data_IF_838095599390
#
_entry.id   IF_838095599390
#
_cell.length_a   1.000
_cell.length_b   1.000
_cell.length_c   1.000
_cell.angle_alpha   90.00
_cell.angle_beta   90.00
_cell.angle_gamma   90.00
#
_symmetry.space_group_name_H-M   'P 1'
#
loop_
_entity.id
_entity.type
_entity.pdbx_description
1 polymer ?
#
# COMPACT_ATOMS: atom_id res chain seq x y z
N UNK A 1 -13.82 -25.19 41.37
CA UNK A 1 -13.74 -26.11 39.96
C UNK A 1 -14.01 -24.42 39.06
N UNK A 2 -15.10 -23.65 39.35
CA UNK A 2 -15.69 -22.44 38.26
C UNK A 2 -14.43 -21.84 37.95
N UNK A 3 -13.73 -21.20 38.76
CA UNK A 3 -12.62 -19.75 39.41
C UNK A 3 -11.45 -20.84 38.61
N UNK A 4 -11.17 -21.87 38.53
CA UNK A 4 -10.06 -22.79 37.52
C UNK A 4 -10.29 -22.18 36.10
N UNK A 5 -11.45 -22.99 35.76
CA UNK A 5 -11.81 -22.75 34.49
C UNK A 5 -12.27 -21.39 33.68
N UNK A 6 -12.52 -20.57 34.54
CA UNK A 6 -12.67 -19.16 34.02
C UNK A 6 -11.33 -18.25 33.90
N UNK A 7 -10.25 -18.73 34.77
CA UNK A 7 -8.64 -18.10 34.28
C UNK A 7 -8.40 -19.09 33.25
N UNK A 8 -8.78 -19.98 32.93
CA UNK A 8 -8.10 -20.87 31.83
C UNK A 8 -9.04 -20.68 30.41
N UNK A 9 -10.58 -19.82 30.71
CA UNK A 9 -11.50 -19.49 29.62
C UNK A 9 -10.76 -17.78 28.88
N UNK A 10 -10.12 -17.37 30.03
CA UNK A 10 -9.31 -16.02 29.78
C UNK A 10 -8.16 -15.71 29.20
N UNK A 11 -7.17 -16.74 29.80
CA UNK A 11 -6.14 -17.02 29.20
C UNK A 11 -6.11 -17.75 27.68
N UNK A 12 -6.90 -18.09 27.18
CA UNK A 12 -7.26 -18.60 25.96
C UNK A 12 -8.01 -17.43 25.05
N UNK A 13 -8.68 -16.85 25.71
CA UNK A 13 -9.01 -15.85 24.68
C UNK A 13 -8.13 -14.44 24.56
N UNK A 14 -7.01 -14.39 25.60
CA UNK A 14 -5.64 -13.31 25.67
C UNK A 14 -4.54 -13.63 24.34
N UNK A 15 -4.54 -15.35 24.34
CA UNK A 15 -3.83 -16.47 23.56
C UNK A 15 -3.86 -15.72 21.94
N UNK A 16 -5.59 -16.17 21.91
CA UNK A 16 -6.30 -15.96 20.64
C UNK A 16 -6.74 -14.63 20.04
N UNK A 17 -6.80 -13.42 20.84
CA UNK A 17 -6.36 -11.94 20.81
C UNK A 17 -5.07 -11.50 20.28
N UNK A 18 -3.66 -12.33 20.53
CA UNK A 18 -2.47 -11.64 19.88
C UNK A 18 -2.01 -12.43 18.75
N UNK A 19 -2.85 -13.55 18.21
CA UNK A 19 -2.68 -13.97 16.63
C UNK A 19 -3.39 -13.11 16.01
N UNK A 20 -4.06 -11.70 16.19
CA UNK A 20 -4.84 -11.36 15.04
C UNK A 20 -3.95 -10.09 14.65
N UNK A 21 -2.89 -10.11 15.09
CA UNK A 21 -1.88 -8.70 14.70
C UNK A 21 -1.21 -9.62 13.06
N UNK A 22 -2.25 -8.61 11.91
CA UNK A 22 -1.23 -9.15 10.59
C UNK A 22 0.01 -8.74 10.67
N UNK A 23 1.15 -9.12 10.67
CA UNK A 23 2.01 -8.70 10.44
C UNK A 23 2.34 -8.61 8.68
N UNK A 24 1.77 -7.39 8.69
CA UNK A 24 2.12 -7.28 7.09
C UNK A 24 3.82 -6.78 6.62
N UNK A 25 4.66 -7.32 7.07
CA UNK A 25 6.23 -7.34 7.30
C UNK A 25 6.71 -8.69 6.41
N UNK A 26 7.58 -8.53 5.50
CA UNK A 26 7.77 -10.19 5.03
C UNK A 26 8.47 -10.49 5.92
N UNK A 27 8.00 -12.33 6.20
CA UNK A 27 9.35 -12.92 6.93
C UNK A 27 10.61 -12.58 6.85
N UNK A 28 11.51 -12.30 7.88
CA UNK A 28 13.00 -12.13 7.91
C UNK A 28 13.91 -13.35 6.96
N UNK A 29 14.95 -13.38 5.83
CA UNK A 29 15.43 -13.99 5.83
C UNK A 29 16.37 -15.04 6.85
N UNK A 30 16.07 -16.17 6.18
CA UNK A 30 16.51 -17.24 7.25
C UNK A 30 17.92 -17.86 7.07
N UNK A 31 18.47 -17.42 5.62
CA UNK A 31 20.06 -17.12 5.25
C UNK A 31 19.83 -16.14 4.31
N UNK A 32 21.12 -15.65 3.86
CA UNK A 32 22.22 -14.56 3.13
C UNK A 32 21.32 -14.77 1.58
N UNK A 33 20.86 -15.77 1.56
CA UNK A 33 19.93 -15.65 -0.21
C UNK A 33 19.29 -16.95 0.64
N UNK A 34 17.96 -17.04 0.76
CA UNK A 34 16.85 -17.08 -0.16
C UNK A 34 15.36 -17.54 0.99
N UNK A 35 14.33 -16.97 0.38
CA UNK A 35 12.93 -17.31 0.47
C UNK A 35 11.99 -16.14 0.05
N UNK A 36 11.32 -15.87 -1.38
CA UNK A 36 10.73 -14.83 -1.14
C UNK A 36 9.20 -14.90 -2.28
N UNK A 37 7.82 -14.97 -0.82
CA UNK A 37 6.69 -14.90 -1.57
C UNK A 37 6.98 -15.95 -3.04
N UNK A 38 6.40 -17.21 -2.68
CA UNK A 38 6.79 -18.38 -3.51
C UNK A 38 7.24 -18.90 -5.16
N UNK A 39 7.55 -17.58 -5.03
CA UNK A 39 8.60 -18.03 -6.60
C UNK A 39 9.69 -19.14 -6.46
N UNK A 40 9.73 -19.91 -7.15
CA UNK A 40 11.17 -21.02 -7.38
C UNK A 40 12.49 -20.07 -7.23
N UNK A 41 13.29 -20.72 -6.44
CA UNK A 41 14.77 -19.60 -6.09
C UNK A 41 15.55 -19.91 -7.30
N UNK A 42 16.96 -19.17 -7.48
CA UNK A 42 18.23 -19.99 -8.44
C UNK A 42 19.10 -20.43 -7.42
N UNK A 43 19.56 -21.79 -7.69
CA UNK A 43 20.72 -22.02 -6.97
C UNK A 43 21.62 -21.07 -6.65
N UNK A 44 22.13 -20.86 -5.16
CA UNK A 44 23.17 -20.06 -4.75
C UNK A 44 24.73 -20.33 -5.49
N UNK A 45 24.68 -21.38 -5.74
CA UNK A 45 26.07 -21.83 -7.02
C UNK A 45 26.09 -20.91 -8.36
N UNK A 46 24.60 -21.04 -8.54
CA UNK A 46 24.87 -20.22 -10.25
C UNK A 46 23.91 -18.85 -9.69
N UNK A 47 23.86 -18.36 -8.94
CA UNK A 47 23.89 -17.23 -9.03
C UNK A 47 25.16 -16.21 -8.96
N UNK A 48 24.95 -14.86 -10.19
CA UNK A 48 25.84 -14.21 -10.43
C UNK A 48 25.84 -12.40 -9.61
N UNK A 49 26.70 -11.75 -10.01
CA UNK A 49 26.61 -10.39 -9.45
C UNK A 49 25.38 -9.43 -10.61
N UNK A 50 25.02 -10.26 -11.83
CA UNK A 50 23.93 -9.31 -12.72
C UNK A 50 22.54 -9.86 -12.19
N UNK A 51 22.46 -11.09 -11.48
CA UNK A 51 20.69 -11.73 -10.90
C UNK A 51 20.68 -10.66 -10.26
N UNK A 52 21.45 -9.49 -9.37
CA UNK A 52 21.16 -8.57 -8.29
C UNK A 52 20.92 -7.28 -8.76
N UNK A 53 21.35 -6.49 -10.28
CA UNK A 53 21.07 -5.72 -11.00
C UNK A 53 20.00 -5.60 -11.41
N UNK A 54 19.35 -4.12 -10.78
CA UNK A 54 18.00 -3.88 -11.59
C UNK A 54 18.20 -2.24 -11.92
N UNK A 55 18.12 -2.17 -13.48
CA UNK A 55 18.27 -0.91 -14.54
C UNK A 55 17.06 -0.08 -14.32
N UNK A 56 15.86 -0.70 -13.92
CA UNK A 56 14.49 -0.14 -14.55
C UNK A 56 14.16 0.87 -14.01
N UNK A 57 14.75 1.42 -12.27
CA UNK A 57 14.53 2.41 -11.98
C UNK A 57 13.98 3.65 -12.73
N UNK A 58 14.58 3.94 -13.65
CA UNK A 58 14.29 4.75 -14.47
C UNK A 58 12.64 4.92 -15.34
N UNK A 59 12.04 4.15 -14.79
CA UNK A 59 10.48 3.57 -15.40
C UNK A 59 10.06 4.20 -14.35
N UNK A 60 8.85 5.00 -14.40
CA UNK A 60 7.56 5.67 -13.52
C UNK A 60 6.94 4.32 -13.47
N UNK A 61 6.66 3.54 -11.66
CA UNK A 61 6.19 3.03 -11.34
C UNK A 61 4.63 3.26 -10.68
N UNK A 62 3.76 2.92 -10.98
CA UNK A 62 2.48 2.35 -9.64
C UNK A 62 2.76 2.96 -8.26
N UNK A 63 2.73 3.84 -7.54
CA UNK A 63 2.42 4.55 -6.30
C UNK A 63 2.50 4.18 -5.28
N UNK A 64 0.69 3.45 -6.14
CA UNK A 64 -0.15 2.25 -4.82
C UNK A 64 0.27 1.23 -4.01
N UNK A 65 0.53 0.96 -2.91
CA UNK A 65 1.01 -0.23 -1.57
C UNK A 65 -0.01 -0.63 -0.60
N UNK A 66 -0.66 -1.71 -0.90
CA UNK A 66 -1.23 -2.41 0.33
C UNK A 66 -0.40 -2.82 1.26
N UNK A 67 0.81 -3.36 1.32
CA UNK A 67 1.77 -4.16 2.10
C UNK A 67 2.88 -4.05 2.48
N UNK A 68 2.75 -2.80 3.31
CA UNK A 68 4.05 -2.40 3.86
C UNK A 68 4.24 -0.64 4.57
N UNK A 69 5.35 -0.89 5.00
CA UNK A 69 5.27 1.42 4.88
C UNK A 69 6.37 1.35 3.80
N UNK A 70 5.95 3.15 3.27
CA UNK A 70 6.88 3.28 2.32
C UNK A 70 7.01 4.43 2.61
N UNK A 71 8.97 5.13 2.49
CA UNK A 71 8.99 6.03 2.91
C UNK A 71 9.47 6.83 0.83
N UNK A 72 8.90 8.22 0.89
CA UNK A 72 9.16 8.90 -0.25
C UNK A 72 10.26 9.63 0.05
N UNK A 73 11.48 9.49 -1.06
CA UNK A 73 12.40 10.90 -1.16
C UNK A 73 12.62 11.73 -2.43
N UNK A 74 12.02 12.91 -2.27
CA UNK A 74 11.88 14.18 -3.49
C UNK A 74 13.30 14.08 -4.24
N UNK A 75 13.25 14.00 -5.65
CA UNK A 75 14.76 14.25 -5.90
C UNK A 75 14.30 15.88 -6.75
N UNK A 76 13.07 16.30 -7.44
CA UNK A 76 13.03 17.10 -8.43
C UNK A 76 11.50 17.74 -8.43
N UNK A 77 11.27 18.51 -8.22
CA UNK A 77 9.57 19.38 -8.02
C UNK A 77 9.18 19.72 -6.90
N UNK A 78 8.34 19.87 -6.47
CA UNK A 78 7.72 19.53 -4.93
C UNK A 78 6.07 19.14 -5.05
N UNK A 79 5.99 18.50 -4.71
CA UNK A 79 4.97 17.37 -3.81
C UNK A 79 4.66 17.79 -2.53
N UNK A 80 3.00 17.80 -2.53
CA UNK A 80 2.04 17.65 -1.54
C UNK A 80 1.35 16.57 -1.07
N UNK A 81 1.86 16.23 -0.08
CA UNK A 81 1.97 14.41 0.36
C UNK A 81 1.41 14.25 1.92
N UNK A 82 0.62 13.55 2.02
CA UNK A 82 0.20 13.50 3.21
C UNK A 82 -0.77 11.92 3.21
N UNK A 83 -1.30 11.51 4.39
CA UNK A 83 -1.81 10.43 4.88
C UNK A 83 -2.72 10.39 5.87
N UNK A 84 -3.87 9.91 5.73
CA UNK A 84 -4.75 9.53 6.64
C UNK A 84 -4.69 8.70 7.77
N UNK A 85 -5.42 8.99 8.68
CA UNK A 85 -5.41 8.43 10.30
C UNK A 85 -6.35 8.03 10.29
N UNK A 86 -6.78 6.53 10.26
CA UNK A 86 -7.97 5.72 10.17
C UNK A 86 -8.29 5.73 11.86
N UNK A 87 -8.33 6.32 12.47
CA UNK A 87 -9.11 6.03 13.97
C UNK A 87 -10.28 7.13 14.29
N UNK A 88 -10.95 7.69 15.52
CA UNK A 88 -11.99 8.46 15.89
C UNK A 88 -12.13 9.18 15.08
N UNK A 89 -10.71 10.22 14.60
CA UNK A 89 -10.83 11.74 14.13
C UNK A 89 -10.93 11.46 12.47
N UNK A 90 -10.02 10.19 12.13
CA UNK A 90 -9.79 10.46 10.83
C UNK A 90 -8.99 11.47 10.19
N UNK A 91 -7.87 12.15 11.04
CA UNK A 91 -6.91 13.06 11.20
C UNK A 91 -6.21 13.01 9.76
N UNK A 92 -6.31 13.86 9.07
CA UNK A 92 -5.29 14.28 8.10
C UNK A 92 -3.82 14.60 8.35
N UNK A 93 -2.75 14.10 8.24
CA UNK A 93 -1.38 14.20 8.10
C UNK A 93 -0.61 14.86 6.83
N UNK A 94 -0.49 15.94 6.69
CA UNK A 94 -0.07 16.16 4.94
C UNK A 94 1.63 17.39 5.46
N UNK A 95 2.36 17.30 4.34
CA UNK A 95 3.81 18.47 3.89
C UNK A 95 3.75 18.20 2.69
N UNK A 96 4.03 19.89 2.62
CA UNK A 96 4.66 20.11 1.31
C UNK A 96 6.43 19.19 1.39
N UNK A 97 6.74 18.33 0.09
CA UNK A 97 8.12 18.28 0.62
C UNK A 97 8.83 19.14 -0.80
N UNK A 98 10.48 19.18 -0.83
CA UNK A 98 11.20 19.77 -1.86
C UNK A 98 12.28 18.87 -2.14
N UNK A 99 13.18 18.76 -3.13
CA UNK A 99 13.85 17.92 -3.30
C UNK A 99 15.10 18.04 -2.04
N UNK A 100 15.28 16.75 -1.64
CA UNK A 100 16.29 16.28 -0.94
C UNK A 100 15.48 16.19 0.55
N UNK A 101 14.05 16.24 1.05
CA UNK A 101 13.37 16.17 1.23
C UNK A 101 12.63 14.34 2.02
N UNK A 102 12.43 14.30 2.71
CA UNK A 102 11.61 12.74 3.40
C UNK A 102 10.26 12.75 3.89
N UNK A 103 9.62 11.45 3.97
CA UNK A 103 8.47 11.32 4.27
C UNK A 103 7.84 10.04 4.24
N UNK A 104 7.46 9.71 5.38
CA UNK A 104 7.14 8.31 5.79
C UNK A 104 6.07 7.98 5.92
N UNK A 105 5.29 6.84 5.17
CA UNK A 105 3.74 6.76 4.92
C UNK A 105 3.94 5.36 5.78
N UNK A 106 2.86 5.32 7.01
CA UNK A 106 2.66 4.20 7.58
C UNK A 106 2.10 2.83 6.81
N UNK A 107 2.18 1.84 7.04
CA UNK A 107 1.35 0.09 6.65
C UNK A 107 -0.25 0.86 6.87
N UNK A 108 -0.50 0.48 5.68
CA UNK A 108 -1.98 0.22 5.71
C UNK A 108 -3.12 1.64 5.24
N UNK A 109 -2.30 2.42 5.50
CA UNK A 109 -2.99 3.79 5.70
C UNK A 109 -3.16 4.23 4.36
N UNK A 110 -4.63 5.47 4.18
CA UNK A 110 -5.22 5.94 2.83
C UNK A 110 -3.48 7.10 2.78
N UNK A 111 -3.00 7.05 1.74
CA UNK A 111 -1.82 8.51 1.54
C UNK A 111 -1.93 8.50 0.05
N UNK A 112 -1.61 10.41 -0.64
CA UNK A 112 -1.43 10.18 -1.31
C UNK A 112 -0.29 11.13 -2.04
N UNK A 113 -0.19 11.42 -3.25
CA UNK A 113 0.94 12.31 -3.39
C UNK A 113 0.50 13.12 -4.79
N UNK A 114 0.58 14.80 -4.68
CA UNK A 114 0.30 15.91 -5.32
C UNK A 114 1.40 16.56 -6.02
N UNK A 115 1.32 16.56 -7.14
CA UNK A 115 2.51 17.64 -7.96
C UNK A 115 1.85 19.46 -7.40
N UNK A 116 2.15 19.96 -6.57
CA UNK A 116 1.71 21.38 -6.35
C UNK A 116 2.45 22.55 -7.36
N UNK A 117 3.83 21.76 -8.15
CA UNK A 117 4.88 23.19 -8.54
C UNK A 117 4.59 22.65 -9.99
N UNK A 118 5.12 24.12 -11.06
CA UNK A 118 4.81 24.13 -12.18
C UNK A 118 5.84 23.76 -13.08
N UNK A 119 6.82 22.41 -12.22
CA UNK A 119 7.52 21.56 -13.18
C UNK A 119 7.32 20.13 -12.99
N UNK A 120 7.98 19.02 -13.38
CA UNK A 120 8.01 17.90 -12.96
C UNK A 120 8.51 17.31 -11.81
N UNK A 121 7.91 16.97 -11.48
CA UNK A 121 8.59 16.27 -10.00
C UNK A 121 8.87 14.51 -9.99
N UNK A 122 9.72 14.22 -9.26
CA UNK A 122 10.51 13.29 -9.56
C UNK A 122 10.64 12.84 -7.87
N UNK A 123 10.10 11.95 -7.53
CA UNK A 123 10.73 11.08 -6.21
C UNK A 123 10.81 9.29 -6.10
N UNK A 124 11.26 9.17 -5.12
CA UNK A 124 11.49 7.71 -5.07
C UNK A 124 11.14 7.12 -3.83
N UNK A 125 10.62 5.95 -3.87
CA UNK A 125 9.24 5.11 -3.05
C UNK A 125 10.40 4.01 -2.50
N UNK A 126 10.76 4.41 -1.06
CA UNK A 126 11.45 2.19 -0.62
C UNK A 126 10.41 1.84 -0.01
N UNK A 127 10.23 0.95 -0.14
CA UNK A 127 9.30 -0.24 0.14
C UNK A 127 9.50 -1.16 1.19
N UNK A 128 8.41 -1.26 2.40
CA UNK A 128 9.35 -2.36 3.29
C UNK A 128 9.08 -4.04 2.87
N UNK A 129 8.17 -3.96 2.18
CA UNK A 129 7.94 -5.70 1.49
C UNK A 129 8.57 -6.10 0.04
N UNK A 130 8.45 -7.26 -0.23
CA UNK A 130 9.24 -7.30 -1.56
C UNK A 130 7.81 -7.48 -2.40
N UNK A 131 6.69 -7.98 -1.83
CA UNK A 131 5.19 -7.97 -2.45
C UNK A 131 4.26 -7.26 -2.04
N UNK A 132 4.17 -6.21 -2.49
CA UNK A 132 3.40 -5.03 -2.00
C UNK A 132 2.22 -5.12 -2.05
N UNK A 133 1.83 -5.53 -3.36
CA UNK A 133 0.57 -5.45 -3.80
C UNK A 133 0.33 -3.49 -4.15
N UNK A 134 -0.75 -3.08 -5.64
CA UNK A 134 -0.88 -2.05 -5.41
C UNK A 134 -2.67 -1.70 -5.21
N UNK A 135 -3.18 -0.88 -4.52
CA UNK A 135 -4.47 -0.52 -4.52
C UNK A 135 -4.90 0.90 -5.10
N UNK A 136 -5.36 1.19 -6.03
CA UNK A 136 -5.56 2.58 -5.78
C UNK A 136 -7.26 2.75 -5.63
N UNK A 137 -7.45 3.47 -4.56
CA UNK A 137 -8.79 3.69 -4.30
C UNK A 137 -9.53 3.79 -5.56
N UNK A 138 -9.52 4.93 -6.14
CA UNK A 138 -10.91 5.04 -7.53
C UNK A 138 -10.60 3.93 -8.16
N UNK A 139 -9.71 2.92 -8.66
CA UNK A 139 -10.03 1.86 -9.86
C UNK A 139 -10.64 0.54 -8.76
N UNK A 140 -10.50 0.83 -7.38
CA UNK A 140 -11.02 -0.56 -6.66
C UNK A 140 -12.34 -0.32 -6.23
N UNK A 141 -12.78 0.85 -5.98
CA UNK A 141 -14.03 1.17 -6.20
C UNK A 141 -15.13 1.42 -7.51
N UNK A 142 -14.40 2.10 -8.20
CA UNK A 142 -15.11 2.41 -9.62
C UNK A 142 -14.52 1.75 -10.69
N UNK A 143 -13.06 1.14 -11.13
CA UNK A 143 -12.52 0.74 -12.25
C UNK A 143 -12.66 -1.00 -12.32
N UNK A 144 -13.68 -1.98 -11.18
CA UNK A 144 -13.34 -2.77 -10.69
C UNK A 144 -14.26 -3.59 -12.01
N UNK A 145 -13.75 -4.71 -12.62
CA UNK A 145 -14.46 -5.67 -14.03
C UNK A 145 -14.48 -7.13 -12.88
N UNK A 146 -15.85 -7.16 -12.79
CA UNK A 146 -16.52 -6.83 -13.22
C UNK A 146 -17.15 -5.82 -13.08
N UNK A 147 -17.98 -4.39 -13.02
CA UNK A 147 -18.04 -3.48 -12.26
C UNK A 147 -19.24 -3.58 -10.87
N UNK A 148 -18.93 -2.79 -9.27
CA UNK A 148 -20.13 -3.33 -8.82
C UNK A 148 -21.22 -2.44 -9.18
N UNK A 149 -22.42 -2.92 -8.96
CA UNK A 149 -23.29 -2.88 -8.71
C UNK A 149 -23.64 -1.17 -8.57
N UNK A 150 -24.10 -0.22 -9.62
CA UNK A 150 -24.19 1.45 -9.26
C UNK A 150 -24.58 1.45 -7.80
N UNK A 151 -26.34 0.90 -7.65
CA UNK A 151 -27.02 0.93 -6.97
C UNK A 151 -26.68 1.17 -5.25
N UNK A 152 -25.72 -0.21 -4.90
CA UNK A 152 -24.72 0.01 -4.20
C UNK A 152 -23.77 1.11 -3.97
N UNK A 153 -22.84 1.78 -4.61
CA UNK A 153 -22.34 2.77 -4.73
C UNK A 153 -22.61 4.16 -4.66
N UNK A 154 -24.00 4.27 -5.38
CA UNK A 154 -25.25 5.70 -5.19
C UNK A 154 -25.23 5.80 -3.26
N UNK A 155 -25.70 4.49 -3.07
CA UNK A 155 -26.17 4.46 -2.03
C UNK A 155 -24.73 4.64 -0.62
N UNK A 156 -23.90 4.11 -0.94
CA UNK A 156 -22.34 4.30 -0.38
C UNK A 156 -21.82 5.71 -0.31
N UNK A 157 -21.89 6.35 -1.44
CA UNK A 157 -21.35 7.89 -1.71
C UNK A 157 -22.20 8.53 -1.25
N UNK A 158 -23.48 8.40 -1.33
CA UNK A 158 -24.73 9.25 -1.41
C UNK A 158 -24.63 10.30 -2.78
N UNK A 159 -24.19 9.41 -3.43
CA UNK A 159 -24.28 9.96 -5.42
C UNK A 159 -25.71 9.74 -5.99
N UNK A 160 -25.74 10.57 -6.82
CA UNK A 160 -27.00 10.06 -7.86
C UNK A 160 -26.23 8.73 -9.01
N UNK A 161 -27.04 8.36 -9.26
CA UNK A 161 -26.41 7.10 -10.09
C UNK A 161 -26.29 7.19 -11.23
N UNK A 162 -26.46 8.53 -11.94
CA UNK A 162 -26.23 9.05 -13.31
C UNK A 162 -24.30 9.75 -13.20
N UNK A 163 -23.81 9.84 -11.94
CA UNK A 163 -22.64 10.46 -11.41
C UNK A 163 -21.74 8.94 -11.24
N UNK A 164 -22.68 8.08 -10.77
CA UNK A 164 -21.94 6.78 -10.53
C UNK A 164 -21.70 6.21 -11.50
N UNK A 165 -22.32 6.48 -12.59
CA UNK A 165 -22.20 5.51 -14.02
C UNK A 165 -20.61 6.44 -14.81
N UNK A 166 -21.19 7.11 -14.58
CA UNK A 166 -19.90 8.76 -15.36
C UNK A 166 -18.83 7.80 -14.16
N UNK A 167 -18.65 8.40 -13.41
CA UNK A 167 -17.43 8.00 -12.73
C UNK A 167 -17.00 6.40 -13.19
N UNK A 168 -17.61 5.14 -13.06
CA UNK A 168 -16.98 4.08 -13.64
C UNK A 168 -17.06 4.11 -14.77
N UNK A 169 -17.27 4.80 -16.30
CA UNK A 169 -16.62 5.04 -17.35
C UNK A 169 -15.70 5.76 -17.45
N UNK A 170 -15.09 6.72 -16.20
CA UNK A 170 -13.15 7.17 -16.56
C UNK A 170 -13.02 6.06 -16.46
N UNK A 171 -12.59 5.03 -15.76
CA UNK A 171 -11.36 4.22 -15.52
C UNK A 171 -11.50 3.30 -16.55
N UNK A 172 -11.17 3.52 -17.89
CA UNK A 172 -10.92 2.84 -19.08
C UNK A 172 -8.99 2.77 -19.37
N UNK A 173 -8.75 1.53 -19.44
CA UNK A 173 -7.22 1.33 -19.72
C UNK A 173 -6.28 2.42 -20.38
N UNK A 174 -6.06 3.30 -19.76
CA UNK A 174 -4.45 3.42 -20.57
C UNK A 174 -3.61 2.98 -19.63
N UNK A 175 -3.13 1.79 -19.85
CA UNK A 175 -1.90 1.42 -19.30
C UNK A 175 -1.23 1.64 -21.04
N UNK A 176 -0.27 2.26 -20.64
CA UNK A 176 0.51 2.82 -22.04
C UNK A 176 1.93 2.21 -20.99
#
# INVERSE_FOLDING_TARGET
MMKRLQLFVVAFAILAFSSLLPSASDPSPLQDFLFVNGKFCKDPNLANAEDFFYSGLNIPRNTSNPGGSTILVVLEGTLYVGFIISNTDNRLITKVLNPGDVFAFPVGLIHFQFNIGNTKAVAFAGLSSQNLGVITIANAVFGFNPPINPDVLTKAFQLDKNIVTYLQSKFWWDNN
#
